data_IF_616593544349
#
_entry.id   IF_616593544349
#
_cell.length_a   1.000
_cell.length_b   1.000
_cell.length_c   1.000
_cell.angle_alpha   90.00
_cell.angle_beta   90.00
_cell.angle_gamma   90.00
#
_symmetry.space_group_name_H-M   'P 1'
#
loop_
_entity.id
_entity.type
_entity.pdbx_description
1 polymer ?
#
# COMPACT_ATOMS: atom_id res chain seq x y z
N UNK A 1 -3.41 -6.23 3.24
CA UNK A 1 -2.95 -5.09 2.52
C UNK A 1 -2.54 -4.80 1.37
N UNK A 2 -2.09 -5.78 0.93
CA UNK A 2 -1.21 -4.95 -0.38
C UNK A 2 -2.11 -5.90 -1.98
N UNK A 3 -3.37 -7.08 -1.77
CA UNK A 3 -4.21 -7.23 -2.40
C UNK A 3 -5.76 -6.40 -2.23
N UNK A 4 -5.65 -5.59 -0.77
CA UNK A 4 -6.40 -3.94 -0.44
C UNK A 4 -5.95 -3.49 -1.73
N UNK A 5 -4.86 -2.86 -1.79
CA UNK A 5 -4.70 -1.66 -2.19
C UNK A 5 -4.37 -2.03 -3.77
N UNK A 6 -4.46 -3.09 -4.61
CA UNK A 6 -4.41 -3.86 -5.33
C UNK A 6 -5.97 -3.23 -6.19
N UNK A 7 -6.84 -4.08 -5.52
CA UNK A 7 -8.21 -3.93 -5.27
C UNK A 7 -9.08 -2.44 -5.10
N UNK A 8 -8.16 -1.39 -4.80
CA UNK A 8 -8.67 0.04 -4.80
C UNK A 8 -8.25 0.67 -6.31
N UNK A 9 -6.86 0.44 -6.31
CA UNK A 9 -6.23 0.76 -7.45
C UNK A 9 -7.08 0.35 -8.85
N UNK A 10 -7.87 -1.13 -9.13
CA UNK A 10 -8.25 -1.25 -9.88
C UNK A 10 -10.12 -1.28 -9.68
N UNK A 11 -10.52 -0.16 -8.67
CA UNK A 11 -11.70 -0.26 -8.81
C UNK A 11 -11.44 1.40 -8.76
N UNK A 12 -10.15 2.62 -9.04
CA UNK A 12 -10.22 3.24 -9.04
C UNK A 12 -10.16 4.66 -7.73
N UNK A 13 -10.45 3.36 -6.50
CA UNK A 13 -10.32 4.15 -4.97
C UNK A 13 -8.56 4.53 -4.74
N UNK A 14 -8.32 5.80 -5.29
CA UNK A 14 -6.86 5.87 -4.84
C UNK A 14 -6.92 6.26 -4.00
N UNK A 15 -7.53 7.31 -2.98
CA UNK A 15 -7.57 7.76 -1.76
C UNK A 15 -7.43 6.34 -0.50
N UNK A 16 -7.95 5.44 -1.16
CA UNK A 16 -8.47 4.38 0.01
C UNK A 16 -7.00 3.53 -0.23
N UNK A 17 -6.50 3.46 -1.29
CA UNK A 17 -5.16 2.57 -1.85
C UNK A 17 -3.92 4.08 -0.58
N UNK A 18 -4.57 5.12 -0.90
CA UNK A 18 -3.41 6.15 -0.16
C UNK A 18 -3.41 6.10 1.56
N UNK A 19 -4.88 6.16 2.22
CA UNK A 19 -4.91 6.03 2.74
C UNK A 19 -4.58 4.32 4.19
N UNK A 20 -4.67 3.54 3.51
CA UNK A 20 -4.07 2.25 3.24
C UNK A 20 -1.90 2.55 3.72
N UNK A 21 -1.18 3.09 2.45
CA UNK A 21 -0.28 3.55 2.53
C UNK A 21 -0.13 4.12 3.84
N UNK A 22 -0.51 5.33 3.72
CA UNK A 22 -0.38 6.54 5.33
C UNK A 22 -0.45 5.64 6.35
N UNK A 23 -1.14 4.45 6.55
CA UNK A 23 -1.56 4.15 7.71
C UNK A 23 -0.55 2.77 8.09
N UNK A 24 0.25 2.16 7.39
CA UNK A 24 1.24 1.24 6.81
C UNK A 24 2.49 2.62 7.04
N UNK A 25 2.76 3.35 7.02
CA UNK A 25 4.05 4.48 7.19
C UNK A 25 3.91 4.55 8.43
N UNK A 26 2.61 5.16 9.65
CA UNK A 26 1.93 5.29 10.53
C UNK A 26 2.28 4.59 11.30
N UNK A 27 2.68 2.86 11.39
CA UNK A 27 2.75 1.83 11.82
C UNK A 27 4.34 1.72 11.98
N UNK A 28 5.02 2.58 11.06
CA UNK A 28 5.99 2.44 11.05
C UNK A 28 6.91 1.35 9.54
N UNK A 29 5.82 0.95 8.98
CA UNK A 29 6.04 0.02 7.96
C UNK A 29 5.94 0.89 6.40
N UNK A 30 7.15 1.01 5.89
CA UNK A 30 7.46 1.53 4.29
C UNK A 30 6.69 0.56 3.49
N UNK A 31 5.89 0.81 2.85
CA UNK A 31 5.86 0.27 0.73
C UNK A 31 6.34 0.63 0.19
N UNK A 32 7.14 -0.50 -0.68
CA UNK A 32 8.32 -0.20 -1.55
C UNK A 32 7.69 -0.89 -2.58
N UNK A 33 6.84 -0.61 -3.75
CA UNK A 33 6.12 -1.12 -4.94
C UNK A 33 7.74 -1.58 -6.00
N UNK A 34 8.04 -2.46 -6.19
CA UNK A 34 9.64 -2.98 -7.10
C UNK A 34 9.17 -3.86 -8.04
N UNK A 35 8.75 -3.97 -9.14
CA UNK A 35 8.58 -4.78 -10.57
C UNK A 35 7.26 -5.85 -10.13
N UNK A 36 6.62 -5.16 -9.35
CA UNK A 36 4.90 -6.19 -9.38
C UNK A 36 4.89 -7.01 -7.89
N UNK A 37 5.71 -6.72 -7.34
CA UNK A 37 5.69 -7.13 -5.97
C UNK A 37 5.56 -5.91 -5.13
N UNK A 38 4.60 -5.80 -4.23
CA UNK A 38 4.99 -4.86 -2.89
C UNK A 38 5.83 -5.79 -1.83
N UNK A 39 7.02 -5.15 -1.50
CA UNK A 39 7.23 -5.44 -0.68
C UNK A 39 7.28 -4.05 0.62
N UNK A 40 7.45 -4.52 1.72
CA UNK A 40 7.15 -3.81 2.89
C UNK A 40 8.31 -3.99 3.89
N UNK A 41 8.93 -2.75 4.55
CA UNK A 41 10.02 -3.06 5.19
C UNK A 41 9.25 -2.40 6.79
N UNK A 42 9.32 -2.87 7.82
CA UNK A 42 9.53 -2.29 9.27
C UNK A 42 11.19 -1.50 9.65
N UNK A 43 10.62 -0.63 9.86
CA UNK A 43 11.78 0.77 10.13
C UNK A 43 12.58 -0.05 11.58
#
# INVERSE_FOLDING_TARGET
MIKQRNSYRKNGKFDKADLVRDELLKHGIILKDSNGATEWKYK
#
